data_IF_322638217390
#
_entry.id   IF_322638217390
#
_cell.length_a   1.000
_cell.length_b   1.000
_cell.length_c   1.000
_cell.angle_alpha   90.00
_cell.angle_beta   90.00
_cell.angle_gamma   90.00
#
_symmetry.space_group_name_H-M   'P 1'
#
loop_
_entity.id
_entity.type
_entity.pdbx_description
1 polymer ?
#
# COMPACT_ATOMS: atom_id res chain seq x y z
N UNK A 1 18.28 -6.28 5.15
CA UNK A 1 17.92 -6.20 3.38
C UNK A 1 18.70 -5.56 2.36
N UNK A 2 18.97 -4.12 2.07
CA UNK A 2 19.32 -4.01 1.24
C UNK A 2 20.60 -3.92 0.93
N UNK A 3 21.83 -4.43 1.92
CA UNK A 3 23.04 -4.93 1.38
C UNK A 3 22.95 -6.42 1.11
N UNK A 4 21.78 -7.57 1.32
CA UNK A 4 21.75 -8.68 1.64
C UNK A 4 21.06 -9.30 0.23
N UNK A 5 20.19 -8.53 0.21
CA UNK A 5 19.90 -8.53 -1.20
C UNK A 5 20.07 -6.81 -2.21
N UNK A 6 20.97 -7.39 -3.12
CA UNK A 6 21.49 -6.35 -4.12
C UNK A 6 20.77 -6.63 -5.52
N UNK A 7 20.60 -7.32 -5.23
CA UNK A 7 19.70 -7.33 -7.50
C UNK A 7 18.21 -7.00 -7.02
N UNK A 8 17.56 -6.94 -5.86
CA UNK A 8 16.06 -6.68 -5.95
C UNK A 8 16.22 -5.19 -6.11
N UNK A 9 14.55 -5.22 -7.11
CA UNK A 9 14.02 -3.78 -7.86
C UNK A 9 13.54 -2.85 -6.33
N UNK A 10 13.11 -3.66 -5.20
CA UNK A 10 12.40 -2.78 -4.19
C UNK A 10 11.86 -3.77 -2.65
N UNK A 11 11.50 -3.48 -1.76
CA UNK A 11 11.00 -4.18 -0.55
C UNK A 11 9.74 -3.96 -0.45
N UNK A 12 8.74 -4.70 0.20
CA UNK A 12 7.55 -4.64 0.87
C UNK A 12 7.03 -5.01 2.13
N UNK A 13 6.92 -4.57 3.25
CA UNK A 13 6.10 -5.33 4.09
C UNK A 13 5.30 -5.61 4.13
N UNK A 14 4.54 -6.37 4.99
CA UNK A 14 2.94 -7.03 4.93
C UNK A 14 2.12 -7.32 6.17
N UNK A 15 2.79 -7.63 7.53
CA UNK A 15 2.03 -8.09 8.56
C UNK A 15 1.74 -6.91 9.56
N UNK A 16 1.72 -5.61 9.45
CA UNK A 16 1.07 -4.52 9.95
C UNK A 16 1.05 -3.26 9.53
N UNK A 17 0.61 -2.41 9.63
CA UNK A 17 0.91 -0.76 9.05
C UNK A 17 1.83 0.04 9.64
N UNK A 18 3.07 -0.52 9.60
CA UNK A 18 4.41 -0.34 10.19
C UNK A 18 4.87 1.37 9.43
N UNK A 19 3.65 1.76 8.34
CA UNK A 19 3.87 2.91 7.65
C UNK A 19 5.68 3.54 7.25
N UNK A 20 6.42 2.62 7.19
CA UNK A 20 7.81 2.51 6.76
C UNK A 20 7.58 2.75 5.04
N UNK A 21 8.00 3.84 5.16
CA UNK A 21 8.79 4.29 3.60
C UNK A 21 9.99 4.67 3.13
N UNK A 22 10.78 3.91 2.70
CA UNK A 22 11.90 4.08 2.38
C UNK A 22 12.72 4.58 1.01
N UNK A 23 13.77 4.93 0.50
CA UNK A 23 14.36 5.07 -0.56
C UNK A 23 15.87 4.83 -0.60
N UNK A 24 16.58 3.63 -0.82
CA UNK A 24 18.09 3.67 -1.12
C UNK A 24 18.32 2.94 -2.16
N UNK A 25 19.35 4.25 -2.48
CA UNK A 25 20.59 3.20 -4.11
C UNK A 25 19.29 2.38 -5.09
N UNK A 26 18.18 3.30 -5.51
CA UNK A 26 16.90 3.10 -6.05
C UNK A 26 16.17 1.84 -5.64
N UNK A 27 16.17 1.37 -5.15
CA UNK A 27 15.29 0.42 -4.35
C UNK A 27 14.42 0.85 -3.22
N UNK A 28 12.86 1.21 -3.42
CA UNK A 28 12.10 1.56 -2.05
C UNK A 28 11.77 0.74 -0.94
N UNK A 29 11.49 0.97 0.04
CA UNK A 29 10.75 -0.28 1.31
C UNK A 29 9.72 0.87 1.63
N UNK A 30 8.57 0.08 1.05
CA UNK A 30 7.44 0.79 1.46
C UNK A 30 6.36 -0.44 2.01
N UNK A 31 5.63 0.54 2.96
CA UNK A 31 4.25 -0.54 3.62
C UNK A 31 3.15 -0.19 2.89
N UNK A 32 2.14 -1.20 3.09
CA UNK A 32 0.82 -1.37 2.45
C UNK A 32 0.35 -0.05 2.88
N UNK A 33 -0.26 0.63 2.20
CA UNK A 33 -1.22 1.64 3.15
C UNK A 33 -2.66 1.13 3.44
N UNK A 34 -3.15 -0.05 2.51
CA UNK A 34 -4.45 0.10 2.91
C UNK A 34 -4.33 -2.07 2.74
N UNK A 35 -5.22 -2.97 3.60
CA UNK A 35 -5.68 -4.16 3.50
C UNK A 35 -7.08 -4.93 3.57
N UNK A 36 -7.24 -5.03 1.92
CA UNK A 36 -8.41 -5.37 1.31
C UNK A 36 -8.63 -6.88 2.42
N UNK A 37 -9.80 -6.92 3.43
CA UNK A 37 -10.33 -7.49 4.36
C UNK A 37 -11.38 -8.46 3.33
N UNK A 38 -11.01 -9.76 3.13
CA UNK A 38 -12.38 -10.81 2.55
C UNK A 38 -13.46 -10.71 3.23
N UNK A 39 -13.88 -9.71 4.05
CA UNK A 39 -15.43 -10.43 4.55
C UNK A 39 -16.21 -8.63 4.45
N UNK A 40 -14.80 -7.81 4.14
CA UNK A 40 -15.67 -6.42 3.91
C UNK A 40 -16.25 -5.96 3.02
N UNK A 41 -17.52 -4.97 2.77
CA UNK A 41 -18.29 -4.59 1.37
C UNK A 41 -17.35 -3.75 0.43
N UNK A 42 -17.30 -4.26 -0.55
CA UNK A 42 -16.59 -4.02 -1.60
C UNK A 42 -16.81 -2.50 -2.12
N UNK A 43 -17.89 -1.68 -1.82
CA UNK A 43 -18.75 -0.58 -1.78
C UNK A 43 -18.03 0.06 -1.04
N UNK A 44 -17.82 -0.20 0.14
CA UNK A 44 -17.00 0.38 1.57
C UNK A 44 -15.52 0.41 1.56
N UNK A 45 -14.70 -0.96 0.73
CA UNK A 45 -13.22 -0.61 0.21
C UNK A 45 -12.97 0.29 -0.33
N UNK A 46 -14.05 0.26 -1.46
CA UNK A 46 -14.09 1.47 -2.84
C UNK A 46 -13.91 3.04 -2.04
N UNK A 47 -14.88 3.19 -1.38
CA UNK A 47 -14.79 4.39 -0.71
C UNK A 47 -13.81 4.83 0.34
N UNK A 48 -13.08 3.63 0.63
CA UNK A 48 -12.06 3.64 2.07
C UNK A 48 -10.98 4.48 1.04
N UNK A 49 -10.57 3.79 -0.08
CA UNK A 49 -9.24 3.88 -1.47
C UNK A 49 -9.70 5.35 -1.77
N UNK A 50 -10.98 5.70 -2.03
CA UNK A 50 -11.04 7.24 -2.33
C UNK A 50 -11.05 8.02 -2.09
N UNK A 51 -11.16 7.65 -0.37
CA UNK A 51 -10.89 8.94 0.83
C UNK A 51 -9.01 8.63 0.70
N UNK A 52 -8.60 7.98 0.68
CA UNK A 52 -7.08 7.65 0.74
C UNK A 52 -6.58 8.23 -0.04
N UNK A 53 -7.57 8.79 -1.72
CA UNK A 53 -6.66 8.99 -3.00
C UNK A 53 -7.04 10.28 -2.61
N UNK A 54 -8.49 10.72 -1.87
CA UNK A 54 -8.63 12.29 -1.64
C UNK A 54 -7.28 13.09 -0.87
N UNK A 55 -7.39 12.34 0.43
CA UNK A 55 -6.43 12.66 1.61
C UNK A 55 -5.07 13.18 1.06
N UNK A 56 -4.00 12.21 0.32
CA UNK A 56 -2.73 12.72 -0.42
C UNK A 56 -2.89 12.99 -1.24
N UNK A 57 -2.51 15.14 -1.45
CA UNK A 57 -2.68 15.28 -2.27
C UNK A 57 -1.36 15.73 -3.34
N UNK A 58 -0.64 15.45 -2.80
CA UNK A 58 1.17 15.39 -3.73
C UNK A 58 0.81 13.94 -4.57
N UNK A 59 1.35 14.38 -6.19
CA UNK A 59 0.67 13.33 -6.94
C UNK A 59 2.42 13.01 -7.77
N UNK A 60 2.63 12.10 -8.05
CA UNK A 60 1.84 10.80 -7.98
C UNK A 60 2.02 9.92 -6.32
N UNK A 61 0.90 10.14 -5.98
CA UNK A 61 0.55 9.18 -4.72
C UNK A 61 0.78 7.26 -5.08
N UNK A 62 1.72 6.88 -4.29
CA UNK A 62 1.83 5.17 -4.11
C UNK A 62 1.36 4.90 -2.93
N UNK A 63 0.06 4.26 -3.66
CA UNK A 63 -1.02 3.46 -2.87
C UNK A 63 -0.84 2.09 -2.89
N UNK A 64 -0.21 1.30 -2.00
CA UNK A 64 0.08 0.22 -2.20
C UNK A 64 -1.03 -0.52 -0.95
N UNK A 65 -1.35 -1.96 -2.00
CA UNK A 65 -2.76 -2.88 -1.44
C UNK A 65 -2.64 -3.97 -1.35
N UNK A 66 -2.81 -4.92 0.27
CA UNK A 66 -2.27 -5.76 0.45
C UNK A 66 -4.00 -6.71 0.17
N UNK A 67 -4.13 -7.69 -0.62
CA UNK A 67 -4.85 -8.46 -1.23
C UNK A 67 -4.22 -9.96 -0.44
N UNK A 68 -5.37 -10.48 0.31
CA UNK A 68 -5.35 -11.92 0.51
C UNK A 68 -5.51 -12.86 -0.66
N UNK A 69 -5.16 -14.14 -0.73
CA UNK A 69 -5.33 -14.66 -1.62
C UNK A 69 -6.56 -15.82 -1.88
N UNK A 70 -7.75 -15.60 -0.59
CA UNK A 70 -8.90 -15.83 -0.24
C UNK A 70 -10.04 -14.95 -1.02
N UNK A 71 -9.22 -13.65 -1.46
CA UNK A 71 -10.43 -12.36 -1.95
C UNK A 71 -10.41 -12.99 -3.77
N UNK A 72 -11.77 -12.89 -3.66
CA UNK A 72 -12.00 -12.94 -5.42
C UNK A 72 -11.76 -11.79 -6.35
N UNK A 73 -11.05 -12.63 -7.85
CA UNK A 73 -10.54 -11.77 -8.55
C UNK A 73 -11.29 -10.61 -8.92
N UNK A 74 -12.52 -10.90 -9.19
CA UNK A 74 -14.10 -9.96 -9.95
C UNK A 74 -14.30 -9.27 -8.92
N UNK A 75 -14.66 -9.53 -7.50
CA UNK A 75 -14.51 -8.55 -6.92
C UNK A 75 -13.81 -7.62 -6.87
N UNK A 76 -12.71 -7.73 -6.84
CA UNK A 76 -11.39 -6.47 -7.07
C UNK A 76 -11.59 -5.81 -7.99
N UNK A 77 -11.99 -6.26 -9.21
CA UNK A 77 -12.24 -6.00 -10.44
C UNK A 77 -13.54 -4.70 -10.05
N UNK A 78 -14.52 -5.17 -9.76
CA UNK A 78 -15.53 -4.10 -9.12
C UNK A 78 -15.32 -2.91 -8.23
N UNK A 79 -13.94 -3.26 -7.02
CA UNK A 79 -13.38 -2.14 -6.22
C UNK A 79 -13.21 -1.13 -7.75
N UNK A 80 -12.03 -1.91 -8.27
CA UNK A 80 -10.94 -0.65 -9.20
C UNK A 80 -12.15 0.38 -10.01
N UNK A 81 -13.45 -0.79 -10.40
CA UNK A 81 -14.20 0.47 -11.24
C UNK A 81 -14.86 1.61 -10.70
N UNK A 82 -14.70 1.77 -8.84
CA UNK A 82 -15.64 2.60 -8.10
C UNK A 82 -14.77 3.58 -8.12
N UNK A 83 -13.36 3.49 -8.03
CA UNK A 83 -12.03 4.19 -8.07
C UNK A 83 -12.39 5.85 -8.47
N UNK A 84 -11.97 7.08 -7.96
CA UNK A 84 -12.37 8.23 -8.37
C UNK A 84 -11.26 9.05 -8.61
N UNK A 85 -10.97 9.48 -9.76
CA UNK A 85 -9.50 10.65 -10.28
C UNK A 85 -8.54 10.09 -10.78
N UNK A 86 -7.15 10.66 -10.72
CA UNK A 86 -6.54 10.07 -12.23
C UNK A 86 -5.94 8.85 -11.69
N UNK A 87 -6.58 7.25 -11.35
CA UNK A 87 -6.08 6.15 -11.34
C UNK A 87 -5.34 5.95 -12.24
N UNK A 88 -4.31 5.04 -11.99
CA UNK A 88 -3.79 4.36 -12.30
C UNK A 88 -3.37 2.85 -12.15
N UNK A 89 -3.88 1.64 -11.64
CA UNK A 89 -3.70 0.27 -11.57
C UNK A 89 -2.11 -0.10 -12.32
N UNK A 90 -1.18 -0.39 -11.32
CA UNK A 90 0.05 -1.31 -12.07
C UNK A 90 0.55 -2.02 -11.02
N UNK A 91 1.29 -3.52 -11.99
CA UNK A 91 1.82 -4.52 -11.21
C UNK A 91 2.85 -3.78 -10.68
N UNK A 92 3.47 -5.08 -9.62
CA UNK A 92 3.88 -4.29 -8.38
C UNK A 92 5.73 -4.17 -8.70
N UNK A 93 6.25 -4.54 -10.19
CA UNK A 93 7.36 -4.38 -10.45
C UNK A 93 7.18 -3.11 -11.11
N UNK A 94 6.46 -2.47 -11.81
CA UNK A 94 6.32 -1.00 -12.20
C UNK A 94 5.79 0.00 -11.13
N UNK A 95 5.45 -0.06 -10.20
CA UNK A 95 4.83 0.39 -8.99
C UNK A 95 6.03 0.53 -8.33
N UNK A 96 6.70 -0.21 -8.17
CA UNK A 96 8.22 0.05 -7.41
C UNK A 96 9.36 0.85 -8.44
N UNK A 97 9.72 0.95 -9.37
CA UNK A 97 9.84 1.32 -10.26
C UNK A 97 9.79 3.27 -10.31
N UNK A 98 8.55 2.71 -10.09
CA UNK A 98 7.58 4.18 -10.43
C UNK A 98 7.94 4.80 -9.06
N UNK A 99 8.01 4.68 -7.86
CA UNK A 99 7.71 5.02 -6.69
C UNK A 99 9.34 4.94 -6.45
N UNK A 100 10.50 4.46 -7.07
CA UNK A 100 12.21 4.46 -7.09
C UNK A 100 12.62 5.95 -7.83
N UNK A 101 11.53 6.45 -8.74
CA UNK A 101 12.10 7.21 -9.97
C UNK A 101 11.43 8.61 -9.72
N UNK A 102 10.37 8.66 -9.26
CA UNK A 102 9.38 9.77 -8.50
C UNK A 102 9.28 9.82 -7.11
N UNK A 103 10.07 9.90 -6.21
CA UNK A 103 10.02 9.74 -4.44
C UNK A 103 9.04 11.20 -4.17
N UNK A 104 7.76 10.74 -4.25
CA UNK A 104 7.11 12.02 -3.66
C UNK A 104 6.32 11.95 -2.10
N UNK A 105 7.11 10.51 -1.58
CA UNK A 105 6.47 10.51 -0.12
C UNK A 105 7.85 10.91 0.68
N UNK A 106 7.61 10.94 1.69
CA UNK A 106 8.85 11.59 2.96
C UNK A 106 9.53 10.04 3.33
N UNK A 107 10.72 9.87 3.91
CA UNK A 107 11.31 8.51 4.74
C UNK A 107 10.87 8.38 6.26
N UNK A 108 10.28 7.66 6.51
CA UNK A 108 9.48 7.31 7.73
C UNK A 108 9.81 5.84 7.89
N UNK A 109 10.12 5.42 9.42
CA UNK A 109 10.47 4.20 10.13
C UNK A 109 9.08 4.35 11.14
N UNK A 110 8.97 3.37 11.19
CA UNK A 110 7.96 2.99 12.38
C UNK A 110 8.62 3.21 13.73
N UNK A 111 7.26 4.32 14.32
CA UNK A 111 7.80 5.10 15.64
C UNK A 111 7.71 3.45 16.74
N UNK A 112 8.58 3.39 17.82
CA UNK A 112 8.21 3.02 19.43
C UNK A 112 6.59 3.12 19.76
N UNK A 113 6.40 4.23 19.44
CA UNK A 113 5.40 4.76 20.21
C UNK A 113 3.95 4.71 19.25
N UNK A 114 4.25 4.33 18.25
CA UNK A 114 2.84 4.16 16.98
C UNK A 114 2.50 2.85 17.06
N UNK A 115 0.77 2.59 17.10
CA UNK A 115 -0.02 2.15 17.86
C UNK A 115 0.14 0.65 17.26
N UNK A 116 0.43 0.12 17.81
CA UNK A 116 0.55 -1.52 17.27
C UNK A 116 -0.07 -2.64 16.65
N UNK A 117 -1.30 -1.71 17.39
CA UNK A 117 -2.88 -2.88 16.58
C UNK A 117 -3.62 -1.92 17.36
N UNK A 118 -5.20 -1.33 16.09
CA UNK A 118 -6.38 -1.18 17.13
C UNK A 118 -6.88 -2.37 18.27
N UNK A 119 -6.90 -1.89 19.35
CA UNK A 119 -7.53 -2.46 20.21
C UNK A 119 -8.93 -2.90 19.67
N UNK A 120 -9.80 -3.59 19.30
CA UNK A 120 -11.02 -3.76 19.32
C UNK A 120 -11.38 -5.16 17.43
N UNK A 121 -10.36 -5.58 17.45
CA UNK A 121 -10.54 -6.22 16.41
C UNK A 121 -10.10 -7.79 16.69
N UNK A 122 -11.38 -8.52 16.82
CA UNK A 122 -11.58 -9.81 17.79
C UNK A 122 -9.76 -10.74 16.78
N UNK A 123 -9.11 -11.38 17.79
CA UNK A 123 -8.23 -12.01 17.39
C UNK A 123 -8.75 -13.45 16.67
N UNK A 124 -9.09 -13.61 15.62
CA UNK A 124 -9.67 -14.72 15.18
C UNK A 124 -8.89 -16.01 15.48
#
# INVERSE_FOLDING_TARGET
YYREFPDVIGFINGYGPARTRDLRDTRPMLSYDYYIDPKRPRDEVAADLNELIALNSKRPYFLLVHVRESNDVNSLVEVTKQLEGPVEIVPIDKFLKLAASNKTYTTRYQDPEDPKHFEGFPKE
#
